data_IF_810573998444
#
_entry.id   IF_810573998444
#
_cell.length_a   1.000
_cell.length_b   1.000
_cell.length_c   1.000
_cell.angle_alpha   90.00
_cell.angle_beta   90.00
_cell.angle_gamma   90.00
#
_symmetry.space_group_name_H-M   'P 1'
#
loop_
_entity.id
_entity.type
_entity.pdbx_description
1 polymer ?
#
# COMPACT_ATOMS: atom_id res chain seq x y z
N UNK A 1 24.28 -8.17 67.39
CA UNK A 1 23.85 -7.34 67.13
C UNK A 1 23.74 -6.98 65.68
N UNK A 2 22.94 -8.18 64.82
CA UNK A 2 23.29 -8.17 63.49
C UNK A 2 22.32 -7.22 62.86
N UNK A 3 22.70 -7.04 61.79
CA UNK A 3 21.82 -5.67 60.80
C UNK A 3 21.01 -6.57 60.13
N UNK A 4 20.00 -6.90 60.48
CA UNK A 4 18.82 -7.31 59.68
C UNK A 4 18.35 -6.02 58.66
N UNK A 5 18.84 -6.54 57.19
CA UNK A 5 18.22 -5.09 55.85
C UNK A 5 17.50 -4.37 55.99
N UNK A 6 17.55 -3.35 56.20
CA UNK A 6 16.90 -1.93 56.19
C UNK A 6 16.78 -2.09 54.50
N UNK A 7 15.60 -2.74 54.04
CA UNK A 7 15.13 -3.07 53.14
C UNK A 7 14.20 -2.46 52.83
N UNK A 8 14.74 -0.60 52.31
CA UNK A 8 13.44 0.39 52.17
C UNK A 8 12.79 -0.32 50.80
N UNK A 9 11.36 -0.65 51.18
CA UNK A 9 10.51 -1.06 50.18
C UNK A 9 10.54 0.07 49.07
N UNK A 10 10.75 0.84 47.92
CA UNK A 10 10.40 1.71 46.98
C UNK A 10 9.37 1.61 46.40
N UNK A 11 8.24 2.53 47.22
CA UNK A 11 6.63 2.13 46.21
C UNK A 11 6.68 3.19 45.12
N UNK A 12 6.83 1.78 43.97
CA UNK A 12 6.80 2.58 42.61
C UNK A 12 5.72 2.66 42.19
N UNK A 13 5.65 4.04 42.26
CA UNK A 13 3.90 4.34 41.08
C UNK A 13 3.19 3.79 40.29
N UNK A 14 2.60 3.51 40.59
CA UNK A 14 1.88 2.10 38.79
C UNK A 14 1.22 3.11 38.10
N UNK A 15 2.08 3.49 37.01
CA UNK A 15 2.13 4.49 36.04
C UNK A 15 0.93 3.70 35.34
N UNK A 16 -0.30 4.72 34.95
CA UNK A 16 -1.95 3.70 33.91
C UNK A 16 -1.00 3.63 32.14
N UNK A 17 -1.60 2.56 32.34
CA UNK A 17 -1.35 2.12 30.92
C UNK A 17 -1.40 3.61 29.95
N UNK A 18 -0.95 3.45 28.71
CA UNK A 18 -1.45 4.65 27.44
C UNK A 18 -2.38 3.88 26.98
N UNK A 19 -3.21 5.10 26.72
CA UNK A 19 -4.59 5.17 25.92
C UNK A 19 -4.30 4.35 24.72
N UNK A 20 -5.11 3.43 23.59
CA UNK A 20 -4.67 2.97 22.76
C UNK A 20 -4.98 4.09 21.52
N UNK A 21 -3.91 4.25 20.46
CA UNK A 21 -4.51 5.52 20.19
C UNK A 21 -5.41 5.63 19.07
N UNK A 22 -6.76 6.66 19.44
CA UNK A 22 -7.79 6.68 18.53
C UNK A 22 -7.94 6.68 17.08
N UNK A 23 -8.40 5.35 16.90
CA UNK A 23 -9.05 4.84 15.51
C UNK A 23 -9.88 5.60 14.65
N UNK A 24 -9.42 7.05 14.02
CA UNK A 24 -10.20 8.17 13.53
C UNK A 24 -10.98 7.21 12.29
N UNK A 25 -12.35 6.90 12.15
CA UNK A 25 -12.95 5.91 10.84
C UNK A 25 -12.56 7.20 9.76
N UNK A 26 -12.24 6.75 8.69
CA UNK A 26 -11.98 7.39 7.94
C UNK A 26 -13.66 8.21 7.05
N UNK A 27 -13.36 9.48 6.81
CA UNK A 27 -14.53 10.37 6.08
C UNK A 27 -15.08 9.48 4.77
N UNK A 28 -16.83 9.45 5.23
CA UNK A 28 -17.44 8.74 4.28
C UNK A 28 -18.01 9.68 2.64
N UNK A 29 -16.71 10.47 2.33
CA UNK A 29 -16.84 11.25 1.17
C UNK A 29 -16.94 10.16 -1.00
N UNK A 30 -16.73 9.37 -0.49
CA UNK A 30 -16.82 8.49 -1.39
C UNK A 30 -18.04 7.82 -1.84
N UNK A 31 -19.27 8.65 -1.13
CA UNK A 31 -20.31 7.56 -1.91
C UNK A 31 -21.30 8.40 -2.36
N UNK A 32 -20.82 9.88 -2.38
CA UNK A 32 -21.97 10.77 -3.32
C UNK A 32 -22.06 11.05 -4.48
N UNK A 33 -20.94 10.14 -5.23
CA UNK A 33 -20.33 10.48 -6.38
C UNK A 33 -21.31 9.19 -7.27
N UNK A 34 -22.35 9.69 -7.49
CA UNK A 34 -23.75 9.44 -7.95
C UNK A 34 -23.35 9.88 -10.03
N UNK A 35 -22.46 8.93 -10.24
CA UNK A 35 -22.14 9.00 -11.93
C UNK A 35 -23.77 8.91 -12.49
N UNK A 36 -24.29 9.61 -13.72
CA UNK A 36 -25.18 9.00 -14.07
C UNK A 36 -25.08 8.00 -15.34
N UNK A 37 -25.00 6.73 -14.96
CA UNK A 37 -24.83 6.26 -15.64
C UNK A 37 -25.94 6.36 -17.21
N UNK A 38 -24.95 6.58 -18.16
CA UNK A 38 -25.85 6.71 -19.55
C UNK A 38 -26.25 5.44 -19.87
N UNK A 39 -27.34 5.08 -20.23
CA UNK A 39 -27.37 4.13 -21.07
C UNK A 39 -27.20 4.59 -22.47
N UNK A 40 -26.12 3.62 -22.82
CA UNK A 40 -25.59 3.25 -24.05
C UNK A 40 -26.77 2.45 -24.97
N UNK A 41 -27.55 3.38 -26.00
CA UNK A 41 -28.28 2.99 -26.89
C UNK A 41 -27.60 1.56 -27.77
N UNK A 42 -28.30 0.35 -27.48
CA UNK A 42 -28.20 -1.01 -28.37
C UNK A 42 -28.47 -0.30 -29.62
N UNK A 43 -27.39 -0.38 -30.57
CA UNK A 43 -27.55 -0.13 -31.74
C UNK A 43 -27.13 -1.10 -32.39
N UNK A 44 -28.58 -1.94 -33.27
CA UNK A 44 -28.47 -3.30 -33.65
C UNK A 44 -28.33 -2.93 -34.91
N UNK A 45 -27.08 -3.58 -35.97
CA UNK A 45 -26.70 -3.29 -36.86
C UNK A 45 -27.75 -3.57 -38.21
N UNK A 46 -28.18 -2.42 -38.31
CA UNK A 46 -29.04 -2.79 -40.02
C UNK A 46 -28.23 -3.13 -41.43
N UNK A 47 -28.64 -3.78 -42.05
CA UNK A 47 -28.39 -4.29 -43.17
C UNK A 47 -28.02 -3.22 -44.34
N UNK A 48 -26.49 -2.78 -45.20
CA UNK A 48 -25.98 -1.93 -45.60
C UNK A 48 -26.88 -2.25 -47.18
N UNK A 49 -27.31 -1.48 -47.08
CA UNK A 49 -28.56 -1.16 -48.79
C UNK A 49 -27.14 -0.02 -49.56
N UNK A 50 -26.37 -0.90 -50.80
CA UNK A 50 -25.39 -0.89 -51.88
C UNK A 50 -26.20 0.19 -52.23
N UNK A 51 -26.24 1.43 -52.82
CA UNK A 51 -26.80 1.90 -54.04
C UNK A 51 -25.43 2.91 -54.36
N UNK A 52 -25.25 2.36 -55.23
CA UNK A 52 -24.24 3.06 -56.60
C UNK A 52 -24.79 4.46 -56.40
N UNK A 53 -23.77 5.16 -56.03
CA UNK A 53 -24.12 6.97 -56.64
C UNK A 53 -22.70 7.08 -57.16
N UNK A 54 -22.77 7.46 -58.78
CA UNK A 54 -21.79 7.82 -59.65
C UNK A 54 -21.29 8.88 -59.14
N UNK A 55 -20.02 8.90 -59.07
CA UNK A 55 -18.93 9.87 -58.64
C UNK A 55 -19.13 10.95 -60.54
N UNK A 56 -20.13 12.22 -59.89
CA UNK A 56 -19.82 13.61 -61.16
C UNK A 56 -18.83 14.17 -60.28
N UNK A 57 -17.50 14.35 -60.92
CA UNK A 57 -16.23 15.25 -60.22
C UNK A 57 -16.69 16.50 -60.84
N UNK A 58 -16.94 17.09 -60.04
CA UNK A 58 -16.56 18.88 -60.07
C UNK A 58 -15.71 19.29 -60.04
N UNK A 59 -14.90 19.82 -61.56
CA UNK A 59 -13.62 20.06 -61.49
C UNK A 59 -13.59 21.71 -60.98
N UNK A 60 -12.60 21.93 -60.17
CA UNK A 60 -12.28 22.62 -59.06
C UNK A 60 -12.03 24.16 -60.08
N UNK A 61 -12.96 25.41 -59.74
CA UNK A 61 -12.80 26.24 -59.96
C UNK A 61 -11.95 27.24 -58.86
N UNK A 62 -10.66 27.77 -59.02
CA UNK A 62 -10.34 28.59 -58.24
C UNK A 62 -11.33 29.81 -58.07
N UNK A 63 -11.44 29.67 -56.85
CA UNK A 63 -12.23 31.08 -55.88
C UNK A 63 -11.74 31.51 -54.77
N UNK A 64 -11.22 32.27 -54.89
CA UNK A 64 -10.93 33.43 -53.93
C UNK A 64 -10.51 33.05 -52.79
N UNK A 65 -8.97 32.81 -52.40
CA UNK A 65 -8.14 32.76 -51.11
C UNK A 65 -8.49 33.39 -50.40
N UNK A 66 -9.29 33.26 -49.18
CA UNK A 66 -10.45 34.30 -47.63
C UNK A 66 -8.48 33.98 -47.15
N UNK A 67 -7.53 34.95 -46.84
CA UNK A 67 -6.41 34.53 -45.94
C UNK A 67 -7.23 33.90 -44.52
N UNK A 68 -7.22 32.77 -44.37
CA UNK A 68 -7.77 32.46 -42.66
C UNK A 68 -6.64 32.17 -42.34
N UNK A 69 -6.52 33.35 -41.37
CA UNK A 69 -5.67 33.53 -40.08
C UNK A 69 -4.80 32.07 -39.33
N UNK A 70 -4.02 31.52 -40.31
CA UNK A 70 -3.01 30.25 -39.87
C UNK A 70 -2.73 30.39 -38.57
N UNK A 71 -2.51 31.48 -38.01
CA UNK A 71 -1.76 31.65 -36.96
C UNK A 71 -2.47 31.85 -35.50
N UNK A 72 -4.01 31.55 -35.47
CA UNK A 72 -4.40 30.60 -34.72
C UNK A 72 -4.60 29.41 -34.61
N UNK A 73 -4.54 29.00 -35.26
CA UNK A 73 -4.26 27.33 -35.22
C UNK A 73 -2.90 26.99 -34.39
N UNK A 74 -1.84 27.41 -34.66
CA UNK A 74 -0.27 27.36 -34.31
C UNK A 74 -0.46 27.52 -32.20
N UNK A 75 -1.16 28.59 -32.10
CA UNK A 75 -1.28 29.09 -30.45
C UNK A 75 -2.38 27.74 -30.04
N UNK A 76 -3.22 27.28 -30.73
CA UNK A 76 -4.22 26.47 -29.91
C UNK A 76 -3.23 25.13 -29.92
N UNK A 77 -2.41 24.66 -31.17
CA UNK A 77 -1.71 23.31 -30.79
C UNK A 77 -0.71 23.48 -29.88
N UNK A 78 0.19 24.75 -29.68
CA UNK A 78 0.93 24.90 -28.45
C UNK A 78 0.83 24.83 -27.17
N UNK A 79 -0.61 25.18 -26.91
CA UNK A 79 -1.25 25.52 -25.57
C UNK A 79 -1.40 23.82 -25.10
N UNK A 80 -1.81 23.14 -26.16
CA UNK A 80 -2.46 21.95 -26.23
C UNK A 80 -1.16 20.68 -25.79
N UNK A 81 -0.39 21.16 -26.67
CA UNK A 81 1.09 20.21 -26.17
C UNK A 81 1.79 20.56 -24.76
N UNK A 82 1.56 21.54 -24.28
CA UNK A 82 1.88 22.49 -22.72
C UNK A 82 1.38 21.82 -21.96
N UNK A 83 -0.23 21.88 -22.23
CA UNK A 83 -0.85 21.35 -21.19
C UNK A 83 -1.06 19.50 -20.89
N UNK A 84 -0.76 19.14 -22.11
CA UNK A 84 -0.56 17.42 -22.41
C UNK A 84 1.00 17.11 -21.45
N UNK A 85 1.59 17.67 -21.21
CA UNK A 85 3.25 17.76 -20.76
C UNK A 85 3.06 17.85 -19.65
N UNK A 86 2.65 18.90 -18.79
CA UNK A 86 2.30 19.12 -17.55
C UNK A 86 1.33 18.08 -16.97
N UNK A 87 0.32 17.51 -17.60
CA UNK A 87 -0.81 16.48 -17.03
C UNK A 87 0.17 15.07 -17.45
N UNK A 88 0.97 14.82 -18.30
CA UNK A 88 2.28 13.66 -18.68
C UNK A 88 2.73 13.71 -16.98
N UNK A 89 3.60 14.86 -16.97
CA UNK A 89 4.25 15.12 -16.07
C UNK A 89 3.86 14.36 -14.34
N UNK A 90 2.10 14.81 -14.32
CA UNK A 90 1.87 14.67 -13.01
C UNK A 90 1.29 13.06 -13.25
N UNK A 91 1.07 12.62 -14.14
CA UNK A 91 1.06 11.15 -13.60
C UNK A 91 1.84 10.50 -13.84
N UNK A 92 3.31 10.53 -14.37
CA UNK A 92 4.52 9.70 -14.19
C UNK A 92 4.90 10.04 -12.53
N UNK A 93 4.91 11.29 -11.88
CA UNK A 93 5.04 11.81 -10.37
C UNK A 93 4.09 10.98 -9.69
N UNK A 94 3.27 10.36 -10.18
CA UNK A 94 1.99 9.61 -8.97
C UNK A 94 2.19 8.33 -9.25
N UNK A 95 3.03 7.98 -10.21
CA UNK A 95 3.02 6.31 -10.70
C UNK A 95 4.72 6.30 -9.87
N UNK A 96 5.30 7.03 -9.41
CA UNK A 96 6.66 6.84 -8.82
C UNK A 96 6.53 6.91 -7.18
N UNK A 97 5.39 7.88 -7.04
CA UNK A 97 4.85 8.10 -5.42
C UNK A 97 4.02 6.76 -4.82
N UNK A 98 2.85 6.03 -6.09
CA UNK A 98 2.72 5.00 -5.28
C UNK A 98 3.52 3.85 -5.21
N UNK A 99 4.41 3.49 -6.14
CA UNK A 99 5.57 2.59 -6.03
C UNK A 99 6.54 2.40 -5.15
N UNK A 100 7.11 3.75 -4.56
CA UNK A 100 7.88 4.26 -3.61
C UNK A 100 6.99 3.89 -2.40
N UNK A 101 5.56 4.24 -1.72
CA UNK A 101 4.50 3.79 -0.83
C UNK A 101 4.82 2.44 -0.82
N UNK A 102 4.12 1.40 -1.93
CA UNK A 102 4.17 -0.11 -1.88
C UNK A 102 5.82 -0.90 -1.33
N UNK A 103 6.81 -0.08 -1.97
CA UNK A 103 7.65 -0.48 -1.36
C UNK A 103 8.37 -0.51 -0.51
N UNK A 104 8.29 0.65 0.51
CA UNK A 104 8.43 1.47 2.34
C UNK A 104 7.52 -0.06 2.98
N UNK A 105 5.89 0.33 2.52
CA UNK A 105 5.27 -0.62 3.12
C UNK A 105 5.43 -1.78 3.02
N UNK A 106 6.39 -2.68 2.17
CA UNK A 106 6.08 -4.42 1.77
C UNK A 106 7.81 -4.25 3.08
N UNK A 107 8.37 -3.01 3.34
CA UNK A 107 9.25 -3.40 4.18
C UNK A 107 9.39 -3.66 5.67
N UNK A 108 8.39 -2.80 6.74
CA UNK A 108 7.78 -2.95 7.46
C UNK A 108 7.25 -3.94 8.09
N UNK A 109 6.82 -4.58 7.23
CA UNK A 109 5.80 -6.06 7.27
C UNK A 109 6.90 -7.06 7.12
N UNK A 110 7.95 -7.39 6.71
CA UNK A 110 8.86 -8.54 6.75
C UNK A 110 10.18 -8.46 8.12
N UNK A 111 10.12 -7.39 8.38
CA UNK A 111 11.43 -7.15 9.36
C UNK A 111 10.08 -7.73 11.33
N UNK A 112 9.23 -7.43 10.63
CA UNK A 112 7.85 -7.32 12.35
C UNK A 112 8.54 -9.59 12.16
N UNK A 113 8.06 -9.86 10.99
CA UNK A 113 8.06 -11.70 10.80
C UNK A 113 9.00 -12.27 11.36
N UNK A 114 9.98 -11.76 11.10
CA UNK A 114 11.83 -11.80 11.69
C UNK A 114 11.62 -11.69 12.62
N UNK A 115 11.59 -11.19 13.70
CA UNK A 115 11.59 -10.65 14.75
C UNK A 115 10.85 -12.08 15.65
N UNK A 116 9.35 -11.97 15.08
CA UNK A 116 9.19 -12.77 15.95
C UNK A 116 9.43 -14.28 15.76
N UNK A 117 9.59 -14.62 14.31
CA UNK A 117 10.47 -15.88 14.12
C UNK A 117 11.67 -16.32 15.45
N UNK A 118 12.55 -15.14 15.32
CA UNK A 118 13.91 -15.37 16.10
C UNK A 118 13.71 -15.64 17.40
N UNK A 119 12.58 -14.58 17.81
CA UNK A 119 12.19 -14.94 19.34
C UNK A 119 11.33 -16.74 19.27
N UNK A 120 10.64 -17.16 18.62
CA UNK A 120 9.85 -18.46 18.86
C UNK A 120 11.17 -19.52 19.13
N UNK A 121 12.15 -19.09 18.01
CA UNK A 121 13.47 -20.38 18.03
C UNK A 121 14.30 -19.94 19.90
N UNK A 122 14.90 -19.05 19.84
CA UNK A 122 15.11 -18.47 21.30
C UNK A 122 13.97 -19.09 22.30
N UNK A 123 12.65 -18.89 22.50
CA UNK A 123 12.46 -19.74 23.59
C UNK A 123 12.22 -21.40 23.30
N UNK A 124 12.39 -21.93 22.48
CA UNK A 124 12.52 -23.15 21.73
C UNK A 124 13.72 -23.61 22.44
N UNK A 125 15.19 -23.00 22.57
CA UNK A 125 16.39 -23.54 22.28
C UNK A 125 16.02 -23.07 24.07
N UNK A 126 15.87 -22.57 25.34
CA UNK A 126 15.18 -21.88 26.52
C UNK A 126 15.15 -23.09 27.19
N UNK A 127 13.82 -23.69 26.37
CA UNK A 127 12.56 -24.83 26.52
C UNK A 127 13.24 -26.40 26.50
N UNK A 128 14.39 -26.41 25.76
CA UNK A 128 15.20 -27.74 25.67
C UNK A 128 16.32 -27.23 26.54
N UNK A 129 16.81 -26.39 27.01
CA UNK A 129 17.80 -25.79 27.81
C UNK A 129 17.39 -26.51 29.59
N UNK A 130 16.02 -26.15 29.76
CA UNK A 130 15.31 -26.06 30.91
C UNK A 130 14.74 -27.68 31.05
N UNK A 131 14.53 -28.43 29.90
CA UNK A 131 14.34 -30.22 29.75
C UNK A 131 15.77 -30.55 30.28
N UNK A 132 16.90 -30.52 29.41
CA UNK A 132 17.92 -31.51 29.84
C UNK A 132 18.63 -30.94 31.04
N UNK A 133 18.26 -29.59 31.69
CA UNK A 133 18.51 -29.64 33.58
C UNK A 133 17.99 -30.19 34.23
N UNK A 134 16.36 -30.55 33.69
CA UNK A 134 15.59 -31.09 34.91
C UNK A 134 15.92 -32.35 34.65
N UNK A 135 16.51 -32.93 33.67
CA UNK A 135 16.94 -34.44 33.74
C UNK A 135 18.26 -34.74 34.19
N UNK A 136 19.15 -34.23 34.02
CA UNK A 136 20.57 -34.24 34.99
C UNK A 136 19.92 -34.04 36.06
N UNK A 137 19.42 -33.00 37.05
CA UNK A 137 19.31 -33.05 38.24
C UNK A 137 18.37 -34.34 39.09
N UNK A 138 17.51 -34.47 38.11
CA UNK A 138 16.70 -36.27 38.17
C UNK A 138 17.89 -37.09 38.56
N UNK A 139 18.91 -37.18 38.00
CA UNK A 139 20.44 -38.27 37.45
C UNK A 139 20.92 -38.20 38.27
N UNK A 140 21.16 -36.76 39.20
CA UNK A 140 21.88 -36.60 40.34
C UNK A 140 21.53 -36.79 41.34
N UNK A 141 20.07 -36.46 41.54
CA UNK A 141 19.00 -37.10 42.95
C UNK A 141 19.42 -38.74 43.08
N UNK A 142 19.11 -39.17 41.75
CA UNK A 142 19.22 -40.46 41.61
C UNK A 142 20.21 -41.44 42.54
N UNK A 143 21.03 -40.89 41.54
CA UNK A 143 22.58 -40.54 42.52
C UNK A 143 23.32 -41.12 43.80
N UNK A 144 22.90 -39.57 44.39
CA UNK A 144 22.94 -39.63 45.41
C UNK A 144 21.88 -40.94 46.93
N UNK A 145 20.71 -40.67 46.10
CA UNK A 145 19.76 -41.65 46.88
C UNK A 145 20.79 -43.17 46.98
N UNK A 146 21.40 -43.48 45.46
CA UNK A 146 21.89 -45.15 45.81
C UNK A 146 23.16 -44.99 46.68
N UNK A 147 23.73 -43.69 47.14
CA UNK A 147 25.09 -43.59 47.57
C UNK A 147 24.65 -44.23 49.30
N UNK A 148 23.44 -43.83 49.75
CA UNK A 148 22.92 -43.40 51.09
C UNK A 148 22.24 -44.69 51.21
N UNK A 149 22.32 -45.79 50.48
CA UNK A 149 21.43 -47.01 51.02
C UNK A 149 22.61 -48.24 50.97
#
# INVERSE_FOLDING_TARGET
MDPEDDVAYIDIPAYPLPAPPAQTPPSPEWLSGSFPVSSAPSAVPSPISSHMISLTVPSPTPKATIPIAEDHIDRDVRELYTRLGVARAGIEGMTGHVDTRMADMSWTGYDDHRLVHDMLVQQAALQRKLQEMRGRVTALEHERDRREQ
#
